data_IF_661282994924
#
_entry.id   IF_661282994924
#
_cell.length_a   1.000
_cell.length_b   1.000
_cell.length_c   1.000
_cell.angle_alpha   90.00
_cell.angle_beta   90.00
_cell.angle_gamma   90.00
#
_symmetry.space_group_name_H-M   'P 1'
#
loop_
_entity.id
_entity.type
_entity.pdbx_description
1 polymer ?
#
# COMPACT_ATOMS: atom_id res chain seq x y z
N UNK A 1 21.89 41.24 -7.35
CA UNK A 1 20.29 40.43 -7.54
C UNK A 1 21.01 38.66 -7.23
N UNK A 2 20.48 38.36 -6.35
CA UNK A 2 20.61 37.05 -5.35
C UNK A 2 20.22 36.02 -6.09
N UNK A 3 21.46 34.67 -6.68
CA UNK A 3 21.23 33.98 -7.98
C UNK A 3 20.27 32.69 -7.39
N UNK A 4 19.10 32.56 -7.52
CA UNK A 4 18.66 31.24 -7.33
C UNK A 4 18.29 30.91 -6.01
N UNK A 5 17.23 31.37 -5.90
CA UNK A 5 16.93 30.61 -4.23
C UNK A 5 16.22 29.08 -4.52
N UNK A 6 17.09 27.74 -3.80
CA UNK A 6 16.89 27.04 -3.62
C UNK A 6 15.73 26.63 -3.73
N UNK A 7 14.81 26.49 -4.55
CA UNK A 7 13.28 26.11 -3.75
C UNK A 7 13.62 24.56 -3.48
N UNK A 8 13.92 23.79 -2.10
CA UNK A 8 13.79 22.88 -1.95
C UNK A 8 12.59 22.38 -1.83
N UNK A 9 11.66 22.10 -3.28
CA UNK A 9 10.50 21.07 -3.55
C UNK A 9 10.55 20.29 -3.12
N UNK A 10 9.71 19.91 -1.71
CA UNK A 10 9.20 18.85 -1.07
C UNK A 10 8.52 17.94 -2.54
N UNK A 11 9.64 17.52 -3.16
CA UNK A 11 9.06 17.21 -4.64
C UNK A 11 8.61 15.62 -4.06
N UNK A 12 7.56 15.74 -3.62
CA UNK A 12 6.72 14.11 -3.32
C UNK A 12 5.57 13.98 -3.70
N UNK A 13 5.15 13.25 -4.36
CA UNK A 13 3.74 13.19 -4.72
C UNK A 13 2.89 11.88 -4.08
N UNK A 14 1.62 11.93 -3.89
CA UNK A 14 0.81 11.09 -2.94
C UNK A 14 -0.09 10.82 -4.36
N UNK A 15 -0.48 9.56 -3.92
CA UNK A 15 -1.33 8.07 -5.10
C UNK A 15 -2.18 7.56 -4.09
N UNK A 16 -3.65 7.84 -4.14
CA UNK A 16 -4.50 6.64 -3.83
C UNK A 16 -4.61 5.25 -4.56
N UNK A 17 -4.57 4.03 -4.27
CA UNK A 17 -4.63 2.79 -4.59
C UNK A 17 -5.97 2.35 -4.25
N UNK A 18 -6.60 2.04 -4.80
CA UNK A 18 -8.04 1.29 -4.56
C UNK A 18 -8.21 -0.13 -5.00
N UNK A 19 -8.02 -1.54 -3.85
CA UNK A 19 -8.12 -2.81 -4.73
C UNK A 19 -9.58 -3.36 -4.02
N UNK A 20 -10.14 -3.81 -5.15
CA UNK A 20 -11.36 -4.34 -4.93
C UNK A 20 -10.97 -5.79 -4.44
N UNK A 21 -11.52 -6.31 -3.59
CA UNK A 21 -11.58 -7.82 -2.75
C UNK A 21 -13.21 -8.40 -2.80
N UNK A 22 -13.71 -8.48 -3.69
CA UNK A 22 -15.38 -8.57 -3.61
C UNK A 22 -15.26 -10.10 -2.63
N UNK A 23 -14.45 -11.44 -2.73
CA UNK A 23 -14.70 -12.27 -2.03
C UNK A 23 -13.65 -12.53 -0.74
N UNK A 24 -14.20 -13.14 0.13
CA UNK A 24 -13.76 -13.20 1.37
C UNK A 24 -12.62 -14.10 0.85
N UNK A 25 -11.34 -13.94 1.86
CA UNK A 25 -10.59 -15.09 1.77
C UNK A 25 -10.29 -15.41 0.24
N UNK A 26 -10.04 -14.50 -0.47
CA UNK A 26 -9.61 -14.73 -1.81
C UNK A 26 -8.20 -13.83 -2.04
N UNK A 27 -7.16 -14.07 -2.42
CA UNK A 27 -6.22 -13.92 -2.79
C UNK A 27 -6.08 -12.48 -4.13
N UNK A 28 -5.84 -11.47 -3.99
CA UNK A 28 -5.53 -10.24 -4.96
C UNK A 28 -4.45 -9.72 -5.06
N UNK A 29 -3.82 -9.02 -5.84
CA UNK A 29 -2.60 -8.47 -6.07
C UNK A 29 -2.75 -6.94 -6.31
N UNK A 30 -1.52 -5.81 -5.67
CA UNK A 30 -1.56 -4.85 -5.78
C UNK A 30 -0.26 -3.80 -6.28
N UNK A 31 0.28 -3.77 -7.42
CA UNK A 31 1.51 -2.94 -7.22
C UNK A 31 0.96 -1.83 -6.72
N UNK A 32 2.31 -1.43 -6.08
CA UNK A 32 2.67 -0.30 -5.40
C UNK A 32 4.37 0.25 -6.52
N UNK A 33 4.10 1.40 -6.94
CA UNK A 33 4.64 2.25 -7.55
C UNK A 33 5.90 2.13 -7.29
N UNK A 34 6.76 2.45 -8.51
CA UNK A 34 8.48 2.27 -7.96
C UNK A 34 8.94 3.74 -7.13
N UNK A 35 9.70 3.70 -7.09
CA UNK A 35 10.10 5.58 -5.89
C UNK A 35 8.95 5.57 -4.87
N UNK A 36 8.27 4.61 -4.68
CA UNK A 36 7.29 4.65 -3.27
C UNK A 36 8.13 4.50 -2.01
N UNK A 37 8.17 6.05 -1.48
CA UNK A 37 9.32 5.79 0.01
C UNK A 37 8.19 5.38 1.47
N UNK A 38 7.13 5.97 0.89
CA UNK A 38 5.88 5.55 2.45
C UNK A 38 5.24 5.01 1.83
N UNK A 39 4.51 4.17 1.86
CA UNK A 39 2.83 3.72 2.17
C UNK A 39 1.91 3.46 3.10
N UNK A 40 0.74 3.62 3.48
CA UNK A 40 -0.36 3.27 4.58
C UNK A 40 -1.02 2.15 3.80
N UNK A 41 -1.65 1.23 4.45
CA UNK A 41 -2.86 0.07 3.75
C UNK A 41 -3.80 0.38 4.86
N UNK A 42 -4.79 -0.02 4.63
CA UNK A 42 -6.13 -0.14 5.44
C UNK A 42 -7.14 -0.47 4.60
N UNK A 43 -8.23 -1.39 5.39
CA UNK A 43 -8.85 -1.60 5.00
C UNK A 43 -10.42 -1.11 5.37
N UNK A 44 -11.51 -0.46 4.17
CA UNK A 44 -12.58 0.57 3.94
C UNK A 44 -13.59 -0.56 5.05
N UNK A 45 -14.07 -1.47 4.92
CA UNK A 45 -15.53 -2.17 5.61
C UNK A 45 -14.64 -2.95 6.88
N UNK A 46 -13.56 -2.24 7.56
CA UNK A 46 -13.15 -3.27 8.92
C UNK A 46 -12.75 -4.66 8.60
N UNK A 47 -12.56 -4.84 7.30
CA UNK A 47 -11.70 -6.34 7.15
C UNK A 47 -10.48 -6.46 7.74
N UNK A 48 -9.81 -7.80 8.05
CA UNK A 48 -8.86 -7.99 8.48
C UNK A 48 -8.30 -8.57 7.67
N UNK A 49 -7.03 -7.76 7.29
CA UNK A 49 -6.10 -7.98 5.91
C UNK A 49 -5.32 -8.65 6.46
N UNK A 50 -4.82 -9.78 5.41
CA UNK A 50 -3.69 -10.39 5.07
C UNK A 50 -2.65 -10.16 4.08
N UNK A 51 -1.58 -9.08 4.27
CA UNK A 51 -0.52 -9.03 3.54
C UNK A 51 0.97 -9.53 3.22
N UNK A 52 0.33 -10.83 2.35
CA UNK A 52 2.13 -11.25 1.50
C UNK A 52 2.95 -10.55 0.56
N UNK A 53 4.23 -10.94 0.33
CA UNK A 53 4.91 -10.44 -0.41
C UNK A 53 5.29 -11.60 -1.68
N UNK A 54 4.70 -12.18 -1.67
CA UNK A 54 4.53 -13.71 -2.49
C UNK A 54 3.29 -14.21 -3.00
N UNK A 55 2.91 -14.65 -3.80
CA UNK A 55 1.63 -15.41 -4.35
C UNK A 55 1.51 -16.44 -3.46
N UNK A 56 0.43 -16.28 -3.25
CA UNK A 56 -0.42 -18.16 -2.57
C UNK A 56 0.43 -17.99 -1.03
N UNK A 57 0.92 -17.12 -1.02
CA UNK A 57 1.41 -17.13 0.96
C UNK A 57 0.44 -16.17 1.87
N UNK A 58 -0.54 -15.61 1.26
CA UNK A 58 -1.63 -15.16 2.02
C UNK A 58 -2.18 -16.14 2.87
N UNK A 59 -2.49 -16.80 2.81
CA UNK A 59 -2.22 -18.00 4.27
C UNK A 59 -0.96 -18.33 5.04
N UNK A 60 0.03 -18.85 4.47
CA UNK A 60 1.15 -19.11 4.88
C UNK A 60 2.19 -18.24 5.82
N UNK A 61 2.62 -17.21 4.76
CA UNK A 61 3.90 -16.13 5.16
C UNK A 61 3.39 -14.31 5.11
N UNK A 62 2.27 -14.51 5.92
CA UNK A 62 1.46 -12.96 5.89
C UNK A 62 1.84 -12.59 7.14
N UNK A 63 1.64 -11.12 6.99
CA UNK A 63 1.35 -9.61 8.01
C UNK A 63 -0.22 -9.41 7.88
N UNK A 64 -0.79 -9.64 9.76
CA UNK A 64 -1.92 -8.95 10.02
C UNK A 64 -1.78 -7.70 10.04
N UNK A 65 -3.05 -7.19 9.15
CA UNK A 65 -3.26 -5.73 9.46
C UNK A 65 -4.96 -5.93 10.19
N UNK A 66 -5.16 -5.79 11.18
CA UNK A 66 -6.49 -5.97 12.21
C UNK A 66 -7.84 -5.37 11.72
N UNK A 67 -8.91 -5.53 11.55
CA UNK A 67 -9.74 -4.96 11.39
C UNK A 67 -9.61 -3.17 11.89
N UNK A 68 -10.28 -2.62 11.25
CA UNK A 68 -9.99 -1.11 11.74
C UNK A 68 -8.73 -0.28 11.79
N UNK A 69 -7.76 -1.58 11.75
CA UNK A 69 -6.35 -0.86 12.13
C UNK A 69 -5.66 -0.15 10.55
N UNK A 70 -4.85 0.56 10.61
CA UNK A 70 -3.64 0.87 9.40
C UNK A 70 -2.68 0.37 9.69
N UNK A 71 -1.80 0.16 8.60
CA UNK A 71 0.05 -0.24 8.66
C UNK A 71 0.61 0.45 7.82
N UNK A 72 1.65 1.80 8.44
CA UNK A 72 2.18 2.43 7.26
C UNK A 72 4.03 1.74 7.58
N UNK A 73 4.07 1.79 6.35
CA UNK A 73 5.29 1.22 5.92
C UNK A 73 6.22 2.66 5.77
N UNK A 74 7.45 2.63 6.30
CA UNK A 74 8.65 4.20 5.84
C UNK A 74 9.66 3.64 5.18
N UNK A 75 10.02 4.73 4.92
CA UNK A 75 11.73 4.79 4.58
C UNK A 75 12.51 3.22 3.69
N UNK A 76 11.03 3.22 2.44
CA UNK A 76 11.36 2.05 1.61
C UNK A 76 11.72 2.53 0.39
N UNK A 77 12.83 1.65 -0.23
CA UNK A 77 13.17 2.18 -1.81
C UNK A 77 12.15 1.42 -3.10
N UNK A 78 11.11 1.23 -3.00
CA UNK A 78 10.35 0.40 -3.78
C UNK A 78 10.65 0.83 -4.87
N UNK A 79 11.33 -0.57 -5.44
CA UNK A 79 11.58 -0.93 -7.50
C UNK A 79 10.40 -1.49 -7.80
N UNK A 80 9.43 -1.25 -7.59
CA UNK A 80 7.98 -2.03 -8.36
C UNK A 80 7.64 -3.39 -7.05
N UNK A 81 6.69 -3.14 -6.27
CA UNK A 81 6.38 -4.51 -5.36
C UNK A 81 4.69 -4.77 -5.38
N UNK A 82 4.51 -5.62 -5.79
CA UNK A 82 3.31 -6.19 -6.01
C UNK A 82 3.10 -6.60 -4.60
N UNK A 83 2.20 -6.50 -3.78
CA UNK A 83 1.86 -6.87 -2.59
C UNK A 83 0.05 -7.95 -3.01
N UNK A 84 0.33 -8.65 -1.52
CA UNK A 84 -0.85 -9.93 -1.99
C UNK A 84 -1.66 -9.67 -0.53
N UNK A 85 -2.69 -9.78 -1.32
CA UNK A 85 -3.67 -9.21 -0.07
C UNK A 85 -5.12 -10.36 0.15
N UNK A 86 -5.36 -11.07 1.48
CA UNK A 86 -6.71 -11.31 1.39
C UNK A 86 -7.58 -10.70 2.20
N UNK A 87 -9.00 -10.13 2.16
CA UNK A 87 -9.68 -9.77 3.26
C UNK A 87 -10.45 -10.96 4.00
N UNK A 88 -10.92 -11.25 5.84
CA UNK A 88 -11.59 -11.71 5.71
C UNK A 88 -13.14 -11.91 5.99
N UNK A 89 -13.14 -10.29 4.88
CA UNK A 89 -14.95 -9.48 4.74
C UNK A 89 -14.60 -9.59 3.38
N UNK A 90 -15.73 -9.89 2.60
CA UNK A 90 -16.50 -9.97 1.21
C UNK A 90 -17.05 -8.27 0.69
N UNK A 91 -16.20 -8.14 -0.58
CA UNK A 91 -17.03 -7.00 -0.97
C UNK A 91 -16.17 -5.79 -0.77
N UNK A 92 -15.01 -6.31 0.05
CA UNK A 92 -14.09 -4.83 1.19
C UNK A 92 -13.23 -4.15 0.09
N UNK A 93 -12.63 -3.40 0.39
CA UNK A 93 -11.87 -2.25 -0.38
C UNK A 93 -10.17 -2.51 0.42
N UNK A 94 -8.97 -3.01 -0.26
CA UNK A 94 -7.39 -2.53 0.43
C UNK A 94 -7.42 -0.85 -0.03
N UNK A 95 -7.59 -0.09 0.63
CA UNK A 95 -7.08 1.20 0.64
C UNK A 95 -5.21 1.20 0.62
N UNK A 96 -4.74 1.98 -0.67
CA UNK A 96 -3.12 2.27 0.02
C UNK A 96 -2.92 3.47 -0.69
N UNK A 97 -2.74 4.53 0.63
CA UNK A 97 -1.98 5.63 0.15
C UNK A 97 -0.48 5.42 0.27
N UNK A 98 -0.05 6.25 -1.35
CA UNK A 98 1.17 6.33 -1.23
C UNK A 98 2.01 7.38 -1.32
N UNK A 99 3.26 7.37 -0.90
CA UNK A 99 4.02 8.40 -1.11
C UNK A 99 5.67 8.49 -1.88
N UNK A 100 5.63 9.31 -3.08
CA UNK A 100 6.85 8.45 -4.03
C UNK A 100 7.84 10.11 -4.04
N UNK A 101 9.08 9.80 -4.01
CA UNK A 101 9.77 10.57 -5.01
C UNK A 101 9.45 10.71 -6.16
N UNK A 102 9.30 12.05 -6.77
CA UNK A 102 8.91 13.02 -8.16
C UNK A 102 10.18 12.34 -9.20
N UNK A 103 10.43 11.72 -10.03
CA UNK A 103 11.28 11.18 -11.25
C UNK A 103 11.80 12.48 -11.93
#
# INVERSE_FOLDING_TARGET
>A
MLKDGIIVANNRTGEILNKSLPVATTEYSQLIPAGTRQFTISSRLMGTLRIALNSGETTTKYLTIPAGASKTFKDLAVRGLTLYVQSDTGSDVMEVECWKDTV
#
